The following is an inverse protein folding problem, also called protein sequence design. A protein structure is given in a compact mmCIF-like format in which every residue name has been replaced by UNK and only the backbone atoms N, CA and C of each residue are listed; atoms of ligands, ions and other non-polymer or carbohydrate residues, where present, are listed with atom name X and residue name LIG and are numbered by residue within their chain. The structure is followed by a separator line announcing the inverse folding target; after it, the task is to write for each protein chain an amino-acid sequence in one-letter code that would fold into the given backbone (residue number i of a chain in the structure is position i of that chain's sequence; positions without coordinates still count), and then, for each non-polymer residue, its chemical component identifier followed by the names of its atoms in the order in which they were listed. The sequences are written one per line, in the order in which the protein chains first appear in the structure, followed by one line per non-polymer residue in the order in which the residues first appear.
data_IF_697122681853
#
_entry.id   IF_697122681853
#
_cell.length_a   1.000
_cell.length_b   1.000
_cell.length_c   1.000
_cell.angle_alpha   90.00
_cell.angle_beta   90.00
_cell.angle_gamma   90.00
#
_symmetry.space_group_name_H-M   'P 1'
#
loop_
_entity.id
_entity.type
_entity.pdbx_description
1 polymer ?
#
# COMPACT_ATOMS: atom_id res chain seq x y z
N UNK A 1 -21.00 -28.79 12.29
CA UNK A 1 -20.15 -28.51 11.02
C UNK A 1 -19.59 -27.62 10.57
N UNK A 2 -18.20 -28.22 10.87
CA UNK A 2 -17.16 -27.12 10.50
C UNK A 2 -16.80 -26.79 9.12
N UNK A 3 -17.13 -25.31 8.99
CA UNK A 3 -16.31 -24.97 7.76
C UNK A 3 -15.22 -24.57 7.21
N UNK A 4 -15.01 -25.02 6.18
CA UNK A 4 -13.60 -25.76 6.11
C UNK A 4 -13.03 -23.95 5.40
N UNK A 5 -12.06 -23.56 5.93
CA UNK A 5 -11.27 -22.38 5.57
C UNK A 5 -10.68 -22.30 4.00
N UNK A 6 -10.77 -22.11 3.22
CA UNK A 6 -10.37 -22.41 1.94
C UNK A 6 -9.21 -21.65 1.59
N UNK A 7 -8.01 -22.14 1.74
CA UNK A 7 -6.68 -21.64 1.88
C UNK A 7 -6.63 -21.66 0.39
N UNK A 8 -6.85 -20.18 -0.50
CA UNK A 8 -6.28 -19.53 -1.73
C UNK A 8 -4.80 -19.89 -2.04
N UNK A 9 -4.30 -20.81 -2.61
CA UNK A 9 -3.30 -21.08 -2.74
C UNK A 9 -2.84 -19.75 -4.38
N UNK A 10 -2.40 -18.81 -3.58
CA UNK A 10 -1.84 -17.99 -4.28
C UNK A 10 -0.95 -18.42 -5.32
N UNK A 11 -0.79 -18.12 -6.68
CA UNK A 11 -0.04 -19.19 -7.39
C UNK A 11 1.11 -17.41 -7.62
N UNK A 12 2.03 -18.10 -6.90
CA UNK A 12 3.37 -16.83 -6.45
C UNK A 12 4.10 -16.90 -7.97
N UNK A 13 4.52 -15.58 -8.06
CA UNK A 13 4.96 -15.41 -9.61
C UNK A 13 6.53 -15.98 -9.51
N UNK A 14 7.08 -15.61 -10.58
CA UNK A 14 8.58 -16.32 -10.88
C UNK A 14 9.53 -15.06 -9.80
N UNK A 15 8.96 -13.97 -10.06
CA UNK A 15 9.78 -12.71 -9.33
C UNK A 15 9.51 -13.17 -7.63
N UNK A 16 8.24 -13.87 -7.27
CA UNK A 16 8.03 -13.82 -6.03
C UNK A 16 8.82 -15.04 -5.04
N UNK A 17 9.30 -16.46 -6.21
CA UNK A 17 9.77 -17.19 -6.08
C UNK A 17 11.34 -16.81 -4.94
N UNK A 18 11.86 -15.63 -5.94
CA UNK A 18 13.29 -15.44 -5.76
C UNK A 18 13.73 -14.47 -4.34
N UNK A 19 12.37 -14.13 -4.33
CA UNK A 19 12.22 -13.06 -2.58
C UNK A 19 12.62 -14.24 -1.57
N UNK A 20 12.18 -15.69 -2.04
CA UNK A 20 12.72 -16.70 -1.21
C UNK A 20 12.31 -16.80 0.31
N UNK A 21 11.28 -15.69 0.83
CA UNK A 21 11.24 -16.16 2.49
C UNK A 21 9.06 -15.51 2.46
N UNK A 22 8.66 -16.36 2.47
CA UNK A 22 7.33 -16.59 3.11
C UNK A 22 7.93 -16.63 4.90
N UNK A 23 7.62 -15.74 5.60
CA UNK A 23 7.43 -15.65 7.02
C UNK A 23 5.99 -15.62 7.64
N UNK A 24 5.51 -15.83 8.66
CA UNK A 24 5.02 -15.18 9.56
C UNK A 24 4.22 -14.08 8.85
N UNK A 25 2.91 -14.04 8.45
CA UNK A 25 2.36 -12.35 8.33
C UNK A 25 2.60 -11.41 10.01
N UNK A 26 2.87 -10.67 9.38
CA UNK A 26 3.24 -9.59 10.12
C UNK A 26 2.49 -8.67 10.59
N UNK A 27 1.34 -8.36 11.76
CA UNK A 27 0.68 -6.88 11.95
C UNK A 27 1.20 -5.62 11.41
N UNK A 28 0.12 -4.60 10.75
CA UNK A 28 0.54 -3.33 10.54
C UNK A 28 1.71 -2.41 11.65
N UNK A 29 1.37 -2.63 12.66
CA UNK A 29 2.80 -1.96 13.53
C UNK A 29 3.95 -3.17 13.50
N UNK A 30 4.19 -4.54 13.49
CA UNK A 30 5.32 -5.11 12.92
C UNK A 30 5.51 -4.49 11.73
N UNK A 31 5.45 -4.33 10.69
CA UNK A 31 5.31 -4.33 9.32
C UNK A 31 5.72 -2.28 9.27
N UNK A 32 5.72 -1.57 9.84
CA UNK A 32 5.80 -0.42 9.58
C UNK A 32 7.42 0.24 9.99
N UNK A 33 7.82 -0.03 11.05
CA UNK A 33 9.14 0.17 11.53
C UNK A 33 10.37 -0.86 10.48
N UNK A 34 10.13 -1.72 9.76
CA UNK A 34 10.63 -2.68 8.62
C UNK A 34 10.30 -1.74 7.51
N UNK A 35 8.67 -1.38 6.75
CA UNK A 35 9.12 -0.88 5.54
C UNK A 35 10.11 0.63 4.90
N UNK A 36 10.18 1.19 5.43
CA UNK A 36 11.00 2.27 4.94
C UNK A 36 12.46 2.30 6.25
N UNK A 37 13.42 1.54 6.61
CA UNK A 37 14.34 1.85 7.39
C UNK A 37 15.34 2.75 7.48
N UNK A 38 15.22 2.53 6.34
CA UNK A 38 16.93 3.73 5.77
C UNK A 38 16.38 5.12 5.64
N UNK A 39 15.03 5.42 5.95
CA UNK A 39 14.39 6.99 5.91
C UNK A 39 15.56 8.06 6.30
N UNK A 40 15.92 7.64 6.95
CA UNK A 40 17.50 8.89 7.90
C UNK A 40 18.20 9.08 6.98
N UNK A 41 18.63 8.25 5.93
CA UNK A 41 20.01 7.79 5.43
C UNK A 41 20.32 8.28 4.51
N UNK A 42 19.48 8.74 3.52
CA UNK A 42 19.18 9.89 1.95
C UNK A 42 18.18 10.23 1.74
N UNK A 43 17.71 11.27 0.87
CA UNK A 43 17.35 11.81 0.23
C UNK A 43 16.22 11.05 -0.58
N UNK A 44 16.57 10.21 -1.22
CA UNK A 44 15.91 9.16 -2.20
C UNK A 44 15.40 8.71 -0.87
N UNK A 45 15.21 7.92 -0.04
CA UNK A 45 14.12 7.14 1.11
C UNK A 45 13.18 8.25 1.66
N UNK A 46 13.32 9.75 1.34
CA UNK A 46 12.49 10.98 2.26
C UNK A 46 11.69 10.88 0.89
N UNK A 47 11.55 10.24 -0.37
CA UNK A 47 10.56 11.06 -1.37
C UNK A 47 10.27 9.11 -2.02
N UNK A 48 10.50 7.97 -1.71
CA UNK A 48 9.98 6.94 -2.31
C UNK A 48 8.48 6.32 -1.62
N UNK A 49 7.81 7.25 -1.46
CA UNK A 49 6.25 6.96 -0.45
C UNK A 49 5.39 5.75 -1.85
N UNK A 50 5.50 5.62 -2.55
CA UNK A 50 5.46 4.69 -3.42
C UNK A 50 6.00 3.19 -3.80
N UNK A 51 7.17 3.41 -3.31
CA UNK A 51 7.92 1.97 -3.13
C UNK A 51 7.72 1.80 -1.62
N UNK A 52 6.94 2.40 -0.58
CA UNK A 52 6.52 2.29 1.47
C UNK A 52 5.33 1.17 1.09
N UNK A 53 3.90 1.52 0.16
CA UNK A 53 3.09 1.55 0.27
C UNK A 53 3.42 -0.34 -0.66
N UNK A 54 4.05 -0.24 -0.83
CA UNK A 54 3.96 -2.15 -1.71
C UNK A 54 5.22 -2.81 -0.22
N UNK A 55 5.88 -2.05 -0.16
CA UNK A 55 7.34 -2.98 0.72
C UNK A 55 5.85 -3.36 1.96
N UNK A 56 5.65 -2.35 2.15
CA UNK A 56 4.24 -2.57 3.76
C UNK A 56 3.10 -3.67 3.38
N UNK A 57 2.77 -3.70 2.03
CA UNK A 57 1.89 -4.80 1.50
C UNK A 57 2.42 -5.92 1.67
N UNK A 58 4.01 -6.16 1.18
CA UNK A 58 4.46 -7.40 1.09
C UNK A 58 5.20 -7.90 2.66
N UNK A 59 5.14 -6.85 2.90
CA UNK A 59 5.58 -7.70 5.35
C UNK A 59 4.28 -7.93 5.52
N UNK A 60 2.95 -7.42 5.27
CA UNK A 60 1.81 -7.56 5.93
C UNK A 60 1.26 -8.91 5.24
N UNK A 61 2.07 -9.36 3.78
CA UNK A 61 1.68 -10.58 3.37
C UNK A 61 2.79 -11.85 3.69
N UNK A 62 3.47 -11.46 4.70
CA UNK A 62 4.67 -12.28 4.84
C UNK A 62 5.74 -12.26 4.38
N UNK A 63 6.58 -11.89 3.39
CA UNK A 63 7.61 -11.25 3.08
C UNK A 63 8.59 -11.07 3.55
N UNK A 64 9.95 -10.90 3.45
CA UNK A 64 11.52 -10.13 4.50
C UNK A 64 11.59 -9.18 3.27
N UNK A 65 11.07 -7.84 3.40
CA UNK A 65 11.59 -6.58 2.79
C UNK A 65 11.63 -5.57 2.95
N UNK A 66 11.95 -4.59 2.05
CA UNK A 66 12.06 -3.22 2.44
C UNK A 66 11.80 -2.55 1.36
N UNK A 67 10.96 -1.24 1.46
CA UNK A 67 11.10 -0.39 0.48
C UNK A 67 12.75 -0.23 -0.42
N UNK A 68 12.65 0.10 -1.84
CA UNK A 68 14.16 0.49 -2.28
C UNK A 68 13.65 2.24 -2.27
N UNK A 69 15.11 2.39 -2.93
CA UNK A 69 14.95 3.98 -2.75
C UNK A 69 14.66 4.06 -4.02
N UNK A 70 13.91 5.98 -3.99
CA UNK A 70 13.52 6.41 -5.07
C UNK A 70 15.06 6.71 -5.84
N UNK A 71 14.89 6.43 -7.48
CA UNK A 71 16.37 6.76 -8.23
C UNK A 71 16.54 7.65 -9.08
N UNK A 72 15.12 8.42 -9.16
CA UNK A 72 15.11 10.05 -9.53
C UNK A 72 14.94 11.18 -8.67
N UNK A 73 15.94 11.97 -9.19
CA UNK A 73 15.81 13.55 -8.64
C UNK A 73 14.56 14.06 -9.48
N UNK A 74 13.94 13.44 -10.28
CA UNK A 74 11.91 13.56 -11.05
C UNK A 74 11.00 13.03 -10.03
N UNK A 75 10.49 13.34 -9.94
CA UNK A 75 8.92 12.51 -9.40
C UNK A 75 8.77 11.69 -10.70
N UNK A 76 9.21 10.37 -10.09
CA UNK A 76 8.86 9.50 -10.78
C UNK A 76 8.05 9.12 -9.85
N UNK A 77 6.96 9.45 -10.31
CA UNK A 77 5.91 8.58 -8.76
C UNK A 77 4.71 9.44 -8.81
N UNK A 78 4.14 9.81 -10.08
CA UNK A 78 2.91 10.03 -10.50
C UNK A 78 1.95 8.49 -9.82
N UNK A 79 0.61 8.92 -9.50
CA UNK A 79 -0.39 8.24 -9.26
C UNK A 79 -0.73 7.36 -10.69
N UNK A 80 0.02 7.97 -12.04
CA UNK A 80 0.03 7.12 -12.98
C UNK A 80 0.48 6.35 -13.07
N UNK A 81 2.22 5.96 -12.23
CA UNK A 81 3.15 4.63 -11.94
C UNK A 81 2.23 3.70 -11.40
N UNK A 82 1.96 4.05 -10.24
CA UNK A 82 1.44 3.17 -9.58
C UNK A 82 0.14 2.12 -10.50
N UNK A 83 -0.89 2.99 -10.84
CA UNK A 83 -1.96 2.81 -12.00
C UNK A 83 -1.54 1.67 -12.80
N UNK A 84 -0.21 2.13 -13.08
CA UNK A 84 0.73 1.35 -14.70
C UNK A 84 1.22 0.26 -13.75
N UNK A 85 1.84 0.15 -12.62
CA UNK A 85 2.39 -1.23 -11.96
C UNK A 85 1.23 -1.83 -11.39
N UNK A 86 -0.06 -1.72 -10.80
CA UNK A 86 -1.19 -2.40 -11.05
C UNK A 86 -1.40 -3.30 -12.37
N UNK A 87 -1.85 -2.43 -12.80
CA UNK A 87 -2.06 -2.80 -14.35
C UNK A 87 -1.63 -3.84 -14.58
N UNK A 88 -0.40 -4.23 -14.77
CA UNK A 88 0.70 -5.42 -15.11
C UNK A 88 -0.04 -6.67 -14.17
N UNK A 89 -0.88 -6.50 -13.35
CA UNK A 89 -0.82 -7.87 -12.42
C UNK A 89 -2.02 -8.14 -13.13
N UNK A 90 -2.27 -9.84 -13.51
CA UNK A 90 -3.31 -10.71 -13.83
C UNK A 90 -4.91 -10.35 -13.58
N UNK A 91 -5.11 -9.92 -12.59
CA UNK A 91 -6.76 -9.41 -12.59
C UNK A 91 -6.99 -7.89 -12.67
N UNK A 92 -6.88 -7.52 -13.95
CA UNK A 92 -6.66 -6.19 -14.48
C UNK A 92 -8.12 -5.34 -14.58
N UNK A 93 -8.85 -6.52 -14.28
CA UNK A 93 -10.48 -5.93 -14.35
C UNK A 93 -11.18 -5.49 -12.46
N UNK A 94 -10.11 -5.69 -11.74
CA UNK A 94 -10.78 -5.80 -10.15
C UNK A 94 -10.02 -4.10 -9.78
N UNK A 95 -8.93 -3.89 -10.96
CA UNK A 95 -8.31 -2.83 -10.29
C UNK A 95 -8.06 -1.36 -10.54
N UNK A 96 -9.50 -1.06 -10.60
CA UNK A 96 -10.36 0.53 -10.78
C UNK A 96 -9.78 1.30 -9.72
N UNK A 97 -8.60 2.18 -9.82
CA UNK A 97 -8.45 3.28 -8.33
C UNK A 97 -9.94 3.66 -9.09
N UNK A 98 -10.49 4.45 -7.31
CA UNK A 98 -11.97 4.90 -7.36
C UNK A 98 -11.36 6.05 -7.00
N UNK A 99 -12.31 7.41 -7.65
CA UNK A 99 -11.80 8.69 -7.42
C UNK A 99 -12.94 9.60 -6.00
N UNK A 100 -11.97 9.61 -4.78
CA UNK A 100 -12.75 10.00 -3.33
C UNK A 100 -13.83 10.74 -4.17
N UNK A 101 -13.85 12.07 -4.81
CA UNK A 101 -14.62 13.09 -5.28
C UNK A 101 -15.55 13.23 -6.05
N UNK A 102 -15.61 11.81 -6.44
CA UNK A 102 -17.05 11.21 -6.88
C UNK A 102 -18.22 10.70 -6.03
N UNK A 103 -17.24 10.31 -4.48
CA UNK A 103 -18.34 9.96 -3.52
C UNK A 103 -18.85 10.93 -2.65
N UNK A 104 -18.11 11.84 -2.50
CA UNK A 104 -19.16 12.45 -1.93
C UNK A 104 -18.35 14.51 -1.59
N UNK A 105 -18.99 15.34 -1.86
CA UNK A 105 -18.26 16.63 -1.78
C UNK A 105 -17.36 17.15 -0.78
N UNK A 106 -17.32 17.21 0.50
CA UNK A 106 -16.27 17.16 1.37
C UNK A 106 -14.97 16.17 1.36
N UNK A 107 -14.02 16.60 1.69
CA UNK A 107 -12.96 15.68 2.10
C UNK A 107 -13.51 14.02 3.05
N UNK A 108 -13.81 15.04 3.93
CA UNK A 108 -14.71 14.41 5.29
C UNK A 108 -14.88 13.13 5.18
N UNK A 109 -16.19 13.65 4.15
CA UNK A 109 -17.04 12.69 3.30
C UNK A 109 -16.60 12.09 2.50
N UNK A 110 -16.18 11.87 1.55
CA UNK A 110 -15.09 10.90 0.84
C UNK A 110 -14.35 10.16 1.64
N UNK A 111 -13.55 10.56 2.69
CA UNK A 111 -12.92 8.90 3.60
C UNK A 111 -14.46 8.70 4.30
N UNK A 112 -15.42 9.00 4.48
CA UNK A 112 -16.25 8.08 5.15
C UNK A 112 -17.00 7.06 4.49
N UNK A 113 -16.96 7.54 3.37
CA UNK A 113 -17.71 6.67 2.34
C UNK A 113 -16.13 5.45 1.62
N UNK A 114 -14.96 5.59 1.62
CA UNK A 114 -13.85 4.53 1.73
C UNK A 114 -13.99 4.12 2.68
N UNK A 115 -13.83 4.09 3.75
CA UNK A 115 -14.64 3.36 5.45
C UNK A 115 -15.55 2.54 5.23
N UNK A 116 -16.45 3.00 4.70
CA UNK A 116 -17.76 2.17 4.51
C UNK A 116 -17.80 0.86 3.82
N UNK A 117 -16.74 1.68 2.13
CA UNK A 117 -16.53 0.20 1.34
C UNK A 117 -15.34 -0.90 2.22
N UNK A 118 -14.21 0.04 2.62
CA UNK A 118 -13.32 -0.92 3.46
C UNK A 118 -13.99 -2.04 4.34
N UNK A 119 -15.06 -1.18 5.01
CA UNK A 119 -15.90 -1.99 6.03
C UNK A 119 -16.81 -3.46 5.24
N UNK A 120 -17.24 -2.66 4.67
CA UNK A 120 -18.15 -3.76 3.69
C UNK A 120 -17.13 -5.11 2.74
N UNK A 121 -16.19 -4.55 2.13
CA UNK A 121 -14.89 -5.71 1.99
C UNK A 121 -14.68 -6.93 3.50
N UNK A 122 -14.69 -6.20 4.65
CA UNK A 122 -14.58 -7.13 5.54
C UNK A 122 -13.59 -6.98 6.30
N UNK A 123 -13.25 -7.14 7.65
CA UNK A 123 -12.02 -7.53 8.90
C UNK A 123 -10.96 -7.87 7.99
N UNK A 124 -9.90 -7.13 8.27
CA UNK A 124 -8.38 -6.95 7.44
C UNK A 124 -8.24 -6.87 6.10
N UNK A 125 -9.42 -6.11 5.22
CA UNK A 125 -9.21 -5.75 3.66
C UNK A 125 -8.02 -4.35 3.55
N UNK A 126 -7.43 -4.18 3.36
CA UNK A 126 -6.60 -3.39 2.76
C UNK A 126 -6.51 -2.59 1.34
N UNK A 127 -6.19 -1.51 1.79
CA UNK A 127 -5.88 -0.21 0.24
C UNK A 127 -4.95 0.10 0.55
N UNK A 128 -4.61 0.82 -0.56
CA UNK A 128 -3.77 2.00 -1.19
C UNK A 128 -4.57 2.89 -1.33
N UNK A 129 -4.10 4.30 -0.58
CA UNK A 129 -5.05 5.66 -0.53
C UNK A 129 -3.84 6.56 -1.62
N UNK A 130 -3.96 7.36 -2.11
CA UNK A 130 -2.90 8.32 -2.94
C UNK A 130 -3.98 9.77 -3.14
N UNK A 131 -2.94 11.17 -3.00
CA UNK A 131 -3.54 12.28 -3.16
C UNK A 131 -2.83 13.04 -4.31
N UNK A 132 -3.45 13.92 -4.91
CA UNK A 132 -2.43 15.34 -5.34
C UNK A 132 -3.09 16.40 -4.47
N UNK A 133 -1.72 17.25 -4.63
CA UNK A 133 -1.82 18.47 -3.80
C UNK A 133 -1.38 19.76 -4.89
N UNK A 134 -2.24 21.15 -4.29
CA UNK A 134 -2.63 22.09 -4.99
C UNK A 134 -1.30 22.48 -5.76
N UNK A 135 -0.60 22.38 -5.23
CA UNK A 135 1.04 23.14 -5.72
C UNK A 135 2.13 21.87 -6.51
N UNK A 136 0.93 20.71 -6.77
CA UNK A 136 1.95 19.71 -7.42
C UNK A 136 2.40 18.54 -6.40
N UNK A 137 2.59 17.72 -7.06
CA UNK A 137 3.35 16.14 -6.40
C UNK A 137 1.66 15.56 -5.62
N UNK A 138 1.99 14.91 -4.38
CA UNK A 138 1.40 13.93 -4.19
C UNK A 138 1.90 13.08 -2.64
N UNK A 139 1.01 12.03 -2.09
CA UNK A 139 1.72 11.27 -1.40
C UNK A 139 0.79 10.27 -1.06
N UNK A 140 1.23 8.82 -0.43
CA UNK A 140 0.33 7.66 -1.12
C UNK A 140 0.64 6.99 0.52
N UNK A 141 -0.20 6.63 0.98
CA UNK A 141 -0.62 5.69 1.96
C UNK A 141 -1.60 4.15 1.83
N UNK A 142 -1.34 3.34 2.75
CA UNK A 142 -1.85 2.42 3.30
C UNK A 142 -2.77 2.64 4.00
N UNK A 143 -3.79 1.82 3.92
CA UNK A 143 -5.20 1.74 4.87
C UNK A 143 -5.60 0.19 5.35
N UNK A 144 -6.43 -0.07 6.26
CA UNK A 144 -6.06 -1.12 6.63
C UNK A 144 -7.75 -1.60 7.70
N UNK A 145 -8.77 -2.01 7.16
CA UNK A 145 -9.58 -2.31 8.32
C UNK A 145 -9.65 -2.86 9.35
N UNK A 146 -9.69 -2.79 10.40
CA UNK A 146 -8.86 -4.39 11.40
C UNK A 146 -9.97 -3.50 12.59
N UNK A 147 -10.44 -4.60 13.31
CA UNK A 147 -11.08 -4.34 14.79
C UNK A 147 -12.10 -3.05 14.75
N UNK A 148 -13.05 -2.80 13.38
CA UNK A 148 -14.13 -2.28 13.28
C UNK A 148 -13.67 -1.15 12.83
N UNK A 149 -12.59 -0.75 12.71
CA UNK A 149 -12.21 1.02 12.21
C UNK A 149 -11.22 0.42 10.91
N UNK A 150 -10.94 1.72 10.36
CA UNK A 150 -10.13 1.59 9.33
C UNK A 150 -8.55 3.03 10.01
N UNK A 151 -7.81 1.75 9.83
CA UNK A 151 -5.90 3.07 10.10
C UNK A 151 -5.52 3.13 9.14
N UNK A 152 -5.15 4.38 8.91
CA UNK A 152 -3.61 4.92 7.60
C UNK A 152 -2.82 4.68 8.27
N UNK A 153 -1.73 4.25 6.99
CA UNK A 153 -0.27 3.82 7.78
C UNK A 153 0.66 4.57 6.72
N UNK A 154 1.45 5.52 7.23
CA UNK A 154 2.47 5.86 6.24
C UNK A 154 3.65 5.34 6.40
N UNK A 155 4.12 4.37 5.46
CA UNK A 155 5.25 3.37 5.81
C UNK A 155 6.85 3.68 5.62
N UNK A 156 6.58 5.61 4.75
CA UNK A 156 7.33 6.42 4.20
C UNK A 156 8.12 6.77 5.93
N UNK A 157 7.45 7.44 6.95
CA UNK A 157 7.72 7.77 8.07
C UNK A 157 7.76 6.81 8.74
N UNK A 158 7.01 5.48 8.54
CA UNK A 158 6.81 4.42 9.68
C UNK A 158 5.75 5.13 10.76
N UNK A 159 4.81 5.51 10.39
CA UNK A 159 3.61 5.40 11.69
C UNK A 159 1.87 5.57 11.09
N UNK A 160 1.37 5.63 12.07
CA UNK A 160 0.00 5.88 11.92
C UNK A 160 -0.67 6.85 11.22
N UNK A 161 -1.13 7.88 10.70
CA UNK A 161 -1.66 9.09 9.98
C UNK A 161 -3.00 9.38 10.27
N UNK A 162 -3.48 10.02 10.33
CA UNK A 162 -4.74 11.07 10.22
C UNK A 162 -5.15 11.36 9.10
N UNK A 163 -5.38 10.77 7.54
CA UNK A 163 -5.37 11.27 6.47
C UNK A 163 -6.55 11.91 6.39
N UNK A 164 -7.29 12.09 6.47
CA UNK A 164 -8.40 12.59 6.27
C UNK A 164 -8.04 14.03 6.93
N UNK A 165 -7.61 14.53 8.06
CA UNK A 165 -7.37 15.95 8.99
C UNK A 165 -5.62 16.39 7.78
N UNK A 166 -5.31 15.49 7.28
CA UNK A 166 -3.96 16.18 6.52
C UNK A 166 -4.48 16.36 5.29
N UNK A 167 -5.52 15.54 4.23
CA UNK A 167 -5.49 16.21 3.00
C UNK A 167 -6.80 17.03 2.88
N UNK A 168 -7.51 17.60 4.02
CA UNK A 168 -8.41 18.77 4.18
C UNK A 168 -7.98 19.75 3.28
N UNK A 169 -6.96 20.35 3.57
CA UNK A 169 -6.28 21.64 3.51
C UNK A 169 -5.88 21.76 1.94
N UNK A 170 -5.00 20.52 1.59
CA UNK A 170 -3.77 20.25 0.48
C UNK A 170 -4.23 19.42 -0.88
N UNK A 171 -5.31 18.95 -0.75
CA UNK A 171 -5.60 17.89 -1.59
C UNK A 171 -6.27 18.55 -2.44
N UNK A 172 -6.44 18.05 -3.91
CA UNK A 172 -7.47 18.30 -5.21
C UNK A 172 -8.09 17.14 -5.62
N UNK A 173 -6.98 15.87 -5.18
CA UNK A 173 -7.77 14.77 -5.60
C UNK A 173 -7.16 13.85 -4.57
N UNK A 174 -8.15 12.96 -4.11
CA UNK A 174 -7.60 11.87 -3.27
C UNK A 174 -8.19 10.25 -4.32
N UNK A 175 -7.72 9.16 -4.46
CA UNK A 175 -8.01 8.44 -4.88
C UNK A 175 -7.55 7.20 -4.29
N UNK A 176 -8.27 5.84 -4.52
CA UNK A 176 -7.78 4.65 -3.62
C UNK A 176 -8.14 3.72 -4.48
N UNK A 177 -7.22 2.06 -4.15
CA UNK A 177 -7.42 1.02 -4.86
C UNK A 177 -7.37 -0.41 -3.47
N UNK A 178 -8.37 -1.01 -3.69
CA UNK A 178 -8.32 -2.38 -2.75
C UNK A 178 -7.32 -3.76 -3.39
N UNK A 179 -6.03 -3.69 -2.19
CA UNK A 179 -5.21 -4.62 -2.52
C UNK A 179 -4.86 -5.52 -1.87
N UNK A 180 -5.55 -6.09 -0.70
CA UNK A 180 -5.47 -7.34 -0.30
C UNK A 180 -5.86 -8.85 -1.20
N UNK A 181 -6.81 -8.37 -2.07
CA UNK A 181 -7.37 -9.10 -2.82
C UNK A 181 -6.92 -9.48 -4.27
N UNK A 182 -5.52 -8.78 -4.28
CA UNK A 182 -4.78 -8.68 -5.47
C UNK A 182 -3.69 -10.00 -5.63
N UNK A 183 -3.43 -10.39 -6.84
CA UNK A 183 -1.81 -10.71 -7.11
C UNK A 183 -1.22 -10.06 -7.42
N UNK A 184 0.37 -10.43 -6.10
CA UNK A 184 1.31 -9.16 -6.66
C UNK A 184 2.28 -9.17 -7.59
N UNK A 185 2.03 -8.08 -8.38
CA UNK A 185 2.53 -8.12 -10.08
C UNK A 185 4.23 -8.68 -9.94
N UNK A 186 4.67 -9.09 -10.75
CA UNK A 186 6.11 -9.67 -11.26
C UNK A 186 6.93 -7.97 -11.12
N UNK A 187 6.08 -7.01 -11.33
CA UNK A 187 7.33 -5.81 -11.34
C UNK A 187 7.38 -5.30 -9.62
N UNK A 188 7.05 -6.36 -8.57
CA UNK A 188 7.40 -5.71 -7.45
C UNK A 188 8.80 -5.69 -6.86
N UNK A 189 9.56 -6.10 -7.42
CA UNK A 189 11.23 -6.00 -7.61
C UNK A 189 11.33 -4.98 -7.60
N UNK A 190 10.87 -4.04 -8.66
CA UNK A 190 11.13 -2.64 -8.74
C UNK A 190 11.24 -1.46 -7.35
N UNK A 191 9.93 -2.08 -6.47
CA UNK A 191 9.90 -1.34 -5.50
C UNK A 191 10.57 -2.15 -3.98
N UNK A 192 11.26 -2.87 -3.94
CA UNK A 192 11.11 -3.80 -2.50
C UNK A 192 12.60 -4.05 -2.91
N UNK A 193 13.11 -4.19 -1.96
CA UNK A 193 14.51 -4.70 -1.51
C UNK A 193 14.26 -6.23 -0.62
N UNK A 194 14.59 -7.28 -1.14
CA UNK A 194 14.90 -8.50 -0.06
C UNK A 194 15.76 -8.85 0.77
N UNK A 195 15.17 -8.77 2.05
CA UNK A 195 16.54 -8.75 3.28
C UNK A 195 16.74 -10.51 3.03
N UNK A 196 17.76 -11.18 3.49
CA UNK A 196 18.29 -12.36 4.00
C UNK A 196 17.77 -12.41 4.91
N UNK A 197 16.49 -12.87 5.42
CA UNK A 197 16.10 -13.90 6.33
C UNK A 197 17.75 -14.36 7.48
N UNK A 198 17.85 -13.99 8.46
CA UNK A 198 18.85 -14.90 9.53
C UNK A 198 18.34 -16.19 9.13
N UNK A 199 19.09 -16.78 8.68
CA UNK A 199 19.40 -18.37 8.77
C UNK A 199 19.34 -18.68 10.19
N UNK A 200 18.54 -19.06 11.06
CA UNK A 200 18.79 -20.07 12.29
C UNK A 200 19.11 -20.99 12.04
#
# INVERSE_FOLDING_TARGET
MGGRGGSSHMNVSAGLRGLGLQGERRSAMEALPLTNPNYRLAYQYQINCQRCVWAFEMLRRGYSVEAARSDSSSYEGTIRDIHDFWSSAKNADQKKWVRLDHLADTVRGQYAELEKKMKEWGEGSRAIVANVWKNGGGHIWNAEYINGKVHYYDGQIGQEVDVASRNARTSVLDIFARVDDLDVPDRIMEAVIPKKGKRK
#
